data_IF_997238182088
#
_entry.id   IF_997238182088
#
_cell.length_a   1.000
_cell.length_b   1.000
_cell.length_c   1.000
_cell.angle_alpha   90.00
_cell.angle_beta   90.00
_cell.angle_gamma   90.00
#
_symmetry.space_group_name_H-M   'P 1'
#
loop_
_entity.id
_entity.type
_entity.pdbx_description
1 polymer ?
#
# COMPACT_ATOMS: atom_id res chain seq x y z
N UNK A 1 24.56 55.51 46.11
CA UNK A 1 24.62 55.61 45.59
C UNK A 1 24.50 54.80 44.53
N UNK A 2 22.97 54.83 43.65
CA UNK A 2 22.32 53.98 42.20
C UNK A 2 22.95 52.54 42.54
N UNK A 3 21.95 51.74 43.08
CA UNK A 3 21.52 50.47 42.61
C UNK A 3 21.08 50.34 40.88
N UNK A 4 22.01 49.76 40.18
CA UNK A 4 20.96 49.33 38.73
C UNK A 4 19.94 49.12 38.84
N UNK A 5 19.17 49.53 37.83
CA UNK A 5 17.70 49.16 37.22
C UNK A 5 17.88 47.78 36.31
N UNK A 6 19.02 47.23 36.35
CA UNK A 6 19.31 46.12 34.98
C UNK A 6 18.79 44.58 35.20
N UNK A 7 18.84 44.56 36.69
CA UNK A 7 18.89 43.24 36.78
C UNK A 7 16.59 42.59 37.28
N UNK A 8 15.82 43.48 36.87
CA UNK A 8 15.22 43.20 36.92
C UNK A 8 14.15 42.10 35.47
N UNK A 9 14.74 43.34 34.31
CA UNK A 9 14.29 42.80 32.80
C UNK A 9 14.90 41.19 32.64
N UNK A 10 16.18 41.34 33.25
CA UNK A 10 16.93 39.95 33.06
C UNK A 10 16.28 38.36 33.83
N UNK A 11 15.23 38.74 34.95
CA UNK A 11 15.02 37.62 35.70
C UNK A 11 13.33 37.56 34.69
N UNK A 12 12.84 38.84 34.37
CA UNK A 12 11.22 38.48 33.47
C UNK A 12 11.82 37.31 32.14
N UNK A 13 11.98 37.33 31.33
CA UNK A 13 12.58 36.71 30.11
C UNK A 13 13.22 34.83 30.55
N UNK A 14 13.59 34.88 32.06
CA UNK A 14 14.20 33.62 31.95
C UNK A 14 14.01 32.68 32.51
N UNK A 15 12.67 33.08 33.55
CA UNK A 15 11.96 32.05 33.84
C UNK A 15 11.01 31.48 33.41
N UNK A 16 11.03 30.94 31.86
CA UNK A 16 10.74 29.96 30.99
C UNK A 16 11.53 28.82 30.71
N UNK A 17 12.85 28.60 31.31
CA UNK A 17 13.17 27.34 31.22
C UNK A 17 13.09 26.27 32.69
N UNK A 18 11.85 25.94 32.77
CA UNK A 18 11.84 24.77 33.55
C UNK A 18 11.10 23.73 32.70
N UNK A 19 11.82 22.48 31.93
CA UNK A 19 11.93 21.33 32.17
C UNK A 19 12.74 20.28 31.58
N UNK A 20 13.30 19.40 31.75
CA UNK A 20 13.86 18.37 31.29
C UNK A 20 14.50 18.03 29.72
N UNK A 21 16.01 17.42 30.23
CA UNK A 21 17.02 16.94 29.52
C UNK A 21 15.83 15.87 28.16
N UNK A 22 15.81 16.08 26.71
CA UNK A 22 15.61 14.99 26.34
C UNK A 22 16.81 15.41 24.53
N UNK A 23 17.30 14.25 23.85
CA UNK A 23 18.02 14.40 23.40
C UNK A 23 18.05 13.73 21.81
N UNK A 24 18.36 15.35 20.74
CA UNK A 24 19.17 14.46 19.84
C UNK A 24 18.52 13.70 18.21
N UNK A 25 18.67 14.19 17.12
CA UNK A 25 19.28 15.09 16.20
C UNK A 25 20.21 14.11 14.94
N UNK A 26 20.32 14.32 13.73
CA UNK A 26 21.10 15.13 12.89
C UNK A 26 21.61 14.05 11.59
N UNK A 27 22.26 14.44 10.57
CA UNK A 27 22.90 15.68 10.01
C UNK A 27 22.93 15.73 8.58
N UNK A 28 22.98 16.88 7.72
CA UNK A 28 24.40 17.20 6.79
C UNK A 28 24.80 18.85 6.04
N UNK A 29 26.01 18.56 6.19
CA UNK A 29 26.86 20.04 5.41
C UNK A 29 27.22 20.23 4.15
N UNK A 30 26.38 21.49 3.75
CA UNK A 30 26.97 23.02 3.04
C UNK A 30 26.80 23.63 3.47
N UNK A 31 27.79 24.96 3.14
CA UNK A 31 27.56 26.31 2.90
C UNK A 31 26.50 26.64 2.64
N UNK A 32 25.22 27.15 2.93
CA UNK A 32 23.89 27.58 2.86
C UNK A 32 23.58 28.11 3.69
N UNK A 33 22.99 29.60 3.69
CA UNK A 33 22.65 30.67 4.57
C UNK A 33 20.89 29.95 4.44
N UNK A 34 20.98 29.37 5.42
CA UNK A 34 19.52 28.34 5.35
C UNK A 34 18.41 29.28 5.84
N UNK A 35 17.25 29.80 5.06
CA UNK A 35 16.07 30.63 5.13
C UNK A 35 15.66 30.31 6.85
N UNK A 36 16.06 31.75 7.81
CA UNK A 36 15.54 31.30 8.76
C UNK A 36 16.26 30.91 10.39
N UNK A 37 17.71 30.77 9.88
CA UNK A 37 18.61 30.99 11.13
C UNK A 37 18.97 32.10 11.74
N UNK A 38 18.93 32.23 12.96
CA UNK A 38 19.21 33.61 13.61
C UNK A 38 20.77 33.96 13.44
N UNK A 39 21.58 33.22 13.39
CA UNK A 39 23.25 33.40 13.55
C UNK A 39 23.82 32.34 12.61
N UNK A 40 24.91 32.74 12.00
CA UNK A 40 25.88 32.47 11.48
C UNK A 40 27.13 31.37 12.41
N UNK A 41 27.51 30.34 12.37
CA UNK A 41 28.30 29.61 13.28
C UNK A 41 29.55 29.36 12.95
N UNK A 42 30.59 30.09 13.40
CA UNK A 42 31.57 29.80 13.01
C UNK A 42 32.61 29.27 14.03
N UNK A 43 33.39 28.02 13.75
CA UNK A 43 33.87 27.09 14.37
C UNK A 43 35.53 27.21 13.89
N UNK A 44 36.70 27.69 15.41
CA UNK A 44 38.32 27.39 14.97
C UNK A 44 38.24 26.40 16.31
N UNK A 45 39.64 25.78 15.90
CA UNK A 45 39.60 24.88 17.35
C UNK A 45 39.58 25.14 18.45
N UNK A 46 39.84 26.49 18.82
CA UNK A 46 40.02 27.03 20.16
C UNK A 46 38.67 27.81 20.55
N UNK A 47 38.13 28.24 19.44
CA UNK A 47 36.62 29.16 19.92
C UNK A 47 35.79 29.04 18.87
N UNK A 48 34.05 29.16 18.85
CA UNK A 48 33.22 28.97 18.75
C UNK A 48 32.61 30.35 18.15
N UNK A 49 32.01 30.78 17.18
CA UNK A 49 31.57 32.46 17.43
C UNK A 49 30.09 32.16 16.67
N UNK A 50 29.25 32.78 17.22
CA UNK A 50 27.75 33.07 16.82
C UNK A 50 27.62 34.29 16.53
N UNK A 51 27.51 34.54 14.68
CA UNK A 51 27.44 36.18 14.29
C UNK A 51 25.82 36.27 13.94
N UNK A 52 25.06 36.93 14.80
CA UNK A 52 23.65 37.00 14.24
C UNK A 52 23.21 37.82 12.63
N UNK A 53 22.21 36.94 12.34
CA UNK A 53 22.17 37.01 10.66
C UNK A 53 21.30 38.54 10.60
N UNK A 54 20.96 39.21 11.70
CA UNK A 54 19.29 40.06 11.89
C UNK A 54 19.77 40.88 13.03
N UNK A 55 19.37 41.67 12.97
CA UNK A 55 18.63 43.02 13.85
C UNK A 55 18.38 42.77 15.36
N UNK A 56 19.08 42.17 16.54
CA UNK A 56 18.58 41.32 17.86
C UNK A 56 19.07 42.63 18.90
N UNK A 57 18.30 43.14 20.09
CA UNK A 57 18.75 43.62 21.14
C UNK A 57 19.49 42.79 21.81
N UNK A 58 19.21 41.64 21.72
CA UNK A 58 20.17 40.48 23.07
C UNK A 58 19.81 39.21 22.02
N UNK A 59 21.39 38.59 22.82
CA UNK A 59 21.77 36.92 22.04
C UNK A 59 21.94 36.66 23.63
N UNK A 60 21.64 35.20 23.61
CA UNK A 60 21.91 34.57 24.90
C UNK A 60 22.18 33.21 24.56
N UNK A 61 23.16 32.68 25.10
CA UNK A 61 23.48 31.26 24.81
C UNK A 61 23.66 30.33 26.05
N UNK A 62 23.39 29.34 26.07
CA UNK A 62 23.27 28.14 26.47
C UNK A 62 24.02 26.66 26.43
N UNK A 63 24.80 26.17 27.12
CA UNK A 63 25.53 25.41 26.69
C UNK A 63 25.23 23.85 27.18
N UNK A 64 24.71 22.62 26.92
CA UNK A 64 24.77 21.41 27.18
C UNK A 64 26.11 20.48 27.31
N UNK A 65 26.79 20.28 28.46
CA UNK A 65 27.65 19.19 28.18
C UNK A 65 27.43 18.12 28.39
N UNK A 66 28.23 16.80 27.78
CA UNK A 66 28.22 15.42 27.87
C UNK A 66 27.84 14.82 29.03
N UNK A 67 28.12 15.23 30.20
CA UNK A 67 27.94 14.78 31.14
C UNK A 67 26.44 14.87 32.13
N UNK A 68 25.42 16.42 31.36
CA UNK A 68 24.13 16.84 31.26
C UNK A 68 24.09 18.06 32.25
N UNK A 69 25.80 18.45 32.42
CA UNK A 69 25.51 19.99 32.79
C UNK A 69 25.04 20.70 32.12
N UNK A 70 24.80 21.67 32.64
CA UNK A 70 24.07 22.99 31.61
C UNK A 70 24.88 24.51 32.16
N UNK A 71 25.65 24.59 31.38
CA UNK A 71 26.08 26.15 31.44
C UNK A 71 25.33 27.71 30.86
N UNK A 72 25.26 27.85 31.33
CA UNK A 72 24.53 29.41 30.89
C UNK A 72 25.94 30.23 30.71
N UNK A 73 25.75 30.66 29.58
CA UNK A 73 27.23 32.17 29.04
C UNK A 73 26.76 33.25 29.17
N UNK A 74 24.96 33.34 29.27
CA UNK A 74 24.72 34.46 29.59
C UNK A 74 24.78 35.51 27.68
N UNK A 75 24.55 36.73 27.69
CA UNK A 75 25.28 37.13 27.09
C UNK A 75 26.73 37.11 25.98
N UNK A 76 26.78 36.32 25.67
CA UNK A 76 27.64 35.51 25.04
C UNK A 76 27.54 35.13 23.42
N UNK A 77 28.36 35.67 22.53
CA UNK A 77 28.31 35.64 21.22
C UNK A 77 29.75 34.87 20.79
N UNK A 78 30.48 34.00 21.95
CA UNK A 78 31.71 33.42 21.69
C UNK A 78 31.99 32.33 22.96
N UNK A 79 31.88 31.17 22.84
CA UNK A 79 32.92 29.68 23.20
C UNK A 79 34.40 29.45 23.55
N UNK A 80 35.10 29.86 24.62
CA UNK A 80 35.92 29.11 24.19
C UNK A 80 36.25 27.74 24.87
N UNK A 81 38.04 27.06 25.37
CA UNK A 81 37.45 25.44 26.12
C UNK A 81 37.25 25.71 27.43
N UNK A 82 36.61 26.93 27.58
CA UNK A 82 36.36 26.49 29.33
C UNK A 82 34.60 26.92 29.90
N UNK A 83 34.52 26.22 30.76
CA UNK A 83 33.15 27.03 31.45
C UNK A 83 32.99 28.41 32.60
N UNK A 84 31.85 28.81 32.74
CA UNK A 84 32.07 30.29 33.22
C UNK A 84 32.74 30.19 34.84
N UNK A 85 32.88 29.17 35.06
CA UNK A 85 33.85 29.33 36.64
C UNK A 85 35.47 29.22 36.17
N UNK A 86 35.26 28.97 34.82
CA UNK A 86 37.10 29.14 34.36
C UNK A 86 37.78 27.76 34.10
N UNK A 87 36.86 26.72 34.60
CA UNK A 87 37.55 24.69 34.45
C UNK A 87 37.30 24.52 32.55
N UNK A 88 38.28 23.95 32.06
CA UNK A 88 38.35 22.96 30.46
C UNK A 88 37.49 22.21 30.62
N UNK A 89 36.68 22.37 29.50
CA UNK A 89 35.53 21.89 29.38
C UNK A 89 36.44 20.70 28.51
N UNK A 90 35.38 19.39 29.20
CA UNK A 90 36.18 18.11 28.71
C UNK A 90 35.51 17.70 27.17
N UNK A 91 36.37 16.44 26.88
CA UNK A 91 36.34 15.84 25.77
C UNK A 91 34.75 15.39 25.41
N UNK A 92 34.23 15.54 24.35
CA UNK A 92 32.75 14.72 24.28
C UNK A 92 31.51 16.03 23.19
N UNK A 93 30.48 15.34 22.90
CA UNK A 93 29.48 15.81 22.06
C UNK A 93 28.81 16.78 22.89
N UNK A 94 28.84 18.25 22.82
CA UNK A 94 27.90 19.65 23.53
C UNK A 94 26.95 20.01 22.36
N UNK A 95 25.72 20.40 23.27
CA UNK A 95 24.79 21.09 22.51
C UNK A 95 24.33 22.45 22.74
N UNK A 96 24.08 23.17 21.95
CA UNK A 96 23.79 25.04 21.98
C UNK A 96 22.40 25.32 21.69
N UNK A 97 22.12 25.62 22.51
CA UNK A 97 20.68 26.38 22.49
C UNK A 97 21.26 28.08 22.35
N UNK A 98 20.96 28.74 21.20
CA UNK A 98 20.47 30.19 20.99
C UNK A 98 19.33 30.97 21.37
N UNK A 99 19.48 31.41 22.16
CA UNK A 99 18.17 32.00 21.90
C UNK A 99 18.35 33.98 21.92
N UNK A 100 18.08 34.57 20.77
CA UNK A 100 17.65 35.59 20.49
C UNK A 100 16.82 36.41 20.84
N UNK A 101 16.43 37.71 20.98
CA UNK A 101 15.45 39.09 21.25
C UNK A 101 15.69 39.95 19.92
N UNK A 102 14.44 39.74 19.69
CA UNK A 102 14.35 41.10 18.32
C UNK A 102 14.42 42.39 19.09
N UNK A 103 14.48 43.81 18.15
CA UNK A 103 14.68 45.03 19.04
C UNK A 103 13.53 45.57 19.19
N UNK A 104 13.14 45.95 20.84
CA UNK A 104 12.22 45.92 21.68
C UNK A 104 11.75 47.97 21.37
N UNK A 105 10.68 48.10 21.24
CA UNK A 105 10.72 49.64 21.06
C UNK A 105 10.30 50.36 22.48
N UNK A 106 10.72 51.60 22.69
CA UNK A 106 10.97 51.83 24.32
C UNK A 106 9.83 51.78 25.29
N UNK A 107 8.47 52.03 24.74
CA UNK A 107 7.44 51.87 25.55
C UNK A 107 7.50 50.42 25.71
N UNK A 108 7.73 49.19 25.01
CA UNK A 108 8.00 47.79 25.61
C UNK A 108 8.84 47.71 26.66
N UNK A 109 9.95 48.42 26.17
CA UNK A 109 11.51 48.54 27.32
C UNK A 109 10.85 49.25 28.68
N UNK A 110 10.61 50.06 28.68
CA UNK A 110 9.29 50.82 29.85
C UNK A 110 8.40 50.14 30.70
N UNK A 111 7.45 49.21 29.82
CA UNK A 111 6.59 48.42 30.68
C UNK A 111 7.25 46.95 31.19
N UNK A 112 8.31 46.52 30.51
CA UNK A 112 9.18 45.76 31.32
C UNK A 112 10.20 45.85 31.73
N UNK A 113 10.46 46.84 32.17
CA UNK A 113 11.10 47.49 33.46
C UNK A 113 10.66 47.89 34.85
N UNK A 114 9.07 47.81 34.58
CA UNK A 114 8.38 47.99 35.93
C UNK A 114 7.29 46.80 36.15
N UNK A 115 7.68 45.54 35.16
CA UNK A 115 7.46 43.97 35.77
C UNK A 115 7.80 44.27 37.21
N UNK A 116 7.02 43.36 38.51
CA UNK A 116 7.21 42.49 39.36
C UNK A 116 6.80 40.58 38.95
N UNK A 117 7.55 40.29 40.42
CA UNK A 117 6.91 38.70 40.13
C UNK A 117 5.54 38.36 39.96
N UNK A 118 4.47 39.51 40.80
CA UNK A 118 3.03 39.19 40.80
C UNK A 118 2.71 39.28 39.93
N UNK A 119 2.90 40.17 38.98
CA UNK A 119 2.12 40.94 37.61
C UNK A 119 2.57 40.30 36.25
N UNK A 120 3.89 39.36 36.31
CA UNK A 120 4.92 38.82 34.97
C UNK A 120 3.73 38.85 34.03
N UNK A 121 3.20 37.21 34.48
CA UNK A 121 2.99 36.66 33.69
C UNK A 121 1.42 37.43 32.71
N UNK A 122 0.93 37.75 33.69
CA UNK A 122 -0.22 38.53 32.89
C UNK A 122 0.66 39.54 32.08
N UNK A 123 1.16 40.87 32.23
CA UNK A 123 1.96 41.72 31.67
C UNK A 123 2.62 41.09 30.40
N UNK A 124 3.20 39.83 30.23
CA UNK A 124 3.92 39.17 29.20
C UNK A 124 2.79 38.72 28.09
N UNK A 125 1.57 38.36 28.98
CA UNK A 125 0.32 37.72 27.72
C UNK A 125 -0.31 38.89 27.19
N UNK A 126 -0.22 40.20 27.89
CA UNK A 126 -0.73 41.48 27.21
C UNK A 126 0.27 41.58 25.53
N UNK A 127 1.45 41.78 26.35
CA UNK A 127 2.66 42.10 25.06
C UNK A 127 2.79 41.35 24.42
N UNK A 128 1.91 39.99 24.27
CA UNK A 128 2.15 38.85 23.38
C UNK A 128 0.90 39.44 22.11
N UNK A 129 0.23 39.16 23.27
CA UNK A 129 -1.49 39.45 21.93
C UNK A 129 -1.15 41.11 21.78
N UNK A 130 -0.98 41.82 22.61
CA UNK A 130 -0.67 43.35 21.09
C UNK A 130 0.91 43.34 20.47
N UNK A 131 1.36 41.75 20.33
CA UNK A 131 2.10 41.75 19.04
C UNK A 131 3.45 42.18 19.55
N UNK A 132 3.64 42.94 20.59
CA UNK A 132 4.85 43.73 21.05
C UNK A 132 5.96 42.86 21.58
N UNK A 133 5.35 41.72 21.83
CA UNK A 133 6.44 40.51 22.23
C UNK A 133 6.00 39.26 21.16
N UNK A 134 7.23 38.62 21.32
CA UNK A 134 7.34 37.17 20.33
C UNK A 134 6.18 35.88 20.98
N UNK A 135 5.27 35.09 20.44
CA UNK A 135 4.21 34.35 21.06
C UNK A 135 5.50 33.08 21.44
N UNK A 136 6.64 33.22 20.80
CA UNK A 136 7.56 31.79 20.76
C UNK A 136 8.97 32.80 20.83
N UNK A 137 9.48 32.07 21.57
CA UNK A 137 11.37 32.40 21.90
C UNK A 137 12.08 32.14 20.53
N UNK A 138 12.21 32.48 19.70
CA UNK A 138 13.44 32.81 18.94
C UNK A 138 14.67 32.00 18.96
N UNK A 139 14.42 30.91 18.51
CA UNK A 139 15.86 29.90 19.16
C UNK A 139 16.28 29.27 18.50
N UNK A 140 18.47 29.06 18.08
CA UNK A 140 18.57 28.36 17.35
C UNK A 140 19.76 27.57 18.24
N UNK A 141 19.43 26.62 17.81
CA UNK A 141 20.38 24.85 18.65
C UNK A 141 20.92 24.27 17.55
N UNK A 142 21.97 23.71 18.42
CA UNK A 142 23.16 23.52 17.25
C UNK A 142 24.00 22.45 18.27
N UNK A 143 25.01 21.63 17.80
CA UNK A 143 26.10 20.65 18.49
C UNK A 143 27.50 20.53 18.35
N UNK A 144 28.49 20.07 18.68
CA UNK A 144 29.72 20.15 18.38
C UNK A 144 30.67 18.92 19.36
N UNK A 145 31.51 18.98 18.58
CA UNK A 145 32.50 18.04 19.91
C UNK A 145 33.78 19.04 20.70
N UNK A 146 33.77 18.56 21.69
CA UNK A 146 35.54 18.66 21.78
C UNK A 146 36.41 17.41 21.81
N UNK A 147 37.51 17.49 21.33
CA UNK A 147 38.33 16.05 20.88
C UNK A 147 39.88 16.44 20.92
N UNK A 148 40.49 15.90 21.94
CA UNK A 148 41.51 15.73 22.00
C UNK A 148 41.92 18.03 22.86
N UNK A 149 40.73 18.43 23.22
CA UNK A 149 40.93 19.57 24.05
C UNK A 149 40.34 20.53 22.69
N UNK A 150 40.36 20.37 21.99
CA UNK A 150 39.98 21.15 20.38
C UNK A 150 38.47 20.99 19.67
N UNK A 151 38.24 21.84 19.34
CA UNK A 151 36.76 21.96 18.95
C UNK A 151 36.71 21.40 17.72
N UNK A 152 35.91 20.45 17.07
CA UNK A 152 35.40 19.44 16.40
C UNK A 152 34.12 19.73 15.88
N UNK A 153 34.02 20.13 14.41
CA UNK A 153 32.89 19.61 13.66
C UNK A 153 31.65 18.25 14.17
N UNK A 154 30.39 18.03 14.66
CA UNK A 154 29.76 17.19 14.25
C UNK A 154 29.81 16.62 12.74
N UNK A 155 30.95 15.54 12.48
CA UNK A 155 30.94 15.10 11.03
C UNK A 155 29.15 14.56 10.90
N UNK A 156 28.78 14.60 9.46
CA UNK A 156 27.83 14.41 9.23
C UNK A 156 27.82 12.47 8.05
N UNK A 157 26.68 11.90 8.76
CA UNK A 157 27.02 10.57 8.03
C UNK A 157 26.46 11.19 6.62
N UNK A 158 27.46 10.70 5.65
CA UNK A 158 27.07 10.59 4.17
C UNK A 158 28.28 10.37 3.59
N UNK A 159 28.64 9.26 3.54
CA UNK A 159 29.80 8.41 2.69
C UNK A 159 29.91 6.81 3.29
N UNK A 160 29.07 6.42 2.49
CA UNK A 160 29.34 4.18 2.49
C UNK A 160 30.93 3.90 1.69
N UNK A 161 31.94 3.88 2.62
CA UNK A 161 33.18 3.26 2.02
C UNK A 161 34.20 2.82 3.37
N UNK A 162 33.74 1.27 4.01
CA UNK A 162 34.74 0.72 4.75
C UNK A 162 35.87 0.10 3.99
N UNK A 163 36.89 0.33 4.50
CA UNK A 163 37.39 -0.47 5.73
C UNK A 163 38.67 -0.12 6.65
N UNK A 164 38.68 0.45 7.90
CA UNK A 164 40.00 0.15 8.86
C UNK A 164 38.88 -0.52 10.34
N UNK A 165 39.48 -1.59 10.81
CA UNK A 165 39.12 -2.14 11.98
C UNK A 165 39.89 -1.62 13.16
N UNK A 166 39.42 -0.34 14.19
CA UNK A 166 40.16 -0.78 15.47
C UNK A 166 39.67 0.53 16.30
N UNK A 167 38.84 0.88 16.89
CA UNK A 167 38.58 1.00 18.10
C UNK A 167 36.79 0.67 18.77
N UNK A 168 37.11 0.05 19.63
CA UNK A 168 35.60 -0.21 20.18
C UNK A 168 35.72 1.55 21.44
N UNK A 169 34.76 2.14 20.72
CA UNK A 169 34.31 2.98 21.76
C UNK A 169 32.96 2.04 21.70
N UNK A 170 32.18 1.88 23.17
CA UNK A 170 30.93 0.96 23.55
C UNK A 170 29.73 1.84 23.83
N UNK A 171 29.96 3.22 23.27
CA UNK A 171 28.52 4.27 23.18
C UNK A 171 27.76 4.49 22.08
N UNK A 172 27.72 3.60 21.57
CA UNK A 172 26.45 3.79 20.14
C UNK A 172 25.13 4.42 21.27
N UNK A 173 24.68 5.48 21.12
CA UNK A 173 23.50 6.17 21.33
C UNK A 173 22.47 5.10 20.78
N UNK A 174 21.73 4.68 21.99
CA UNK A 174 20.78 3.57 22.20
C UNK A 174 19.92 4.01 21.44
N UNK A 175 19.02 3.88 20.59
CA UNK A 175 17.69 5.20 20.21
C UNK A 175 17.08 5.14 21.70
N UNK A 176 16.14 6.48 22.05
CA UNK A 176 15.81 6.75 22.68
C UNK A 176 14.01 5.99 22.24
N UNK A 177 14.07 4.85 22.71
CA UNK A 177 11.86 4.65 22.35
C UNK A 177 11.21 5.47 23.10
N UNK A 178 10.22 6.19 22.63
CA UNK A 178 8.92 6.51 22.94
C UNK A 178 8.09 5.59 23.39
N UNK A 179 7.94 5.13 25.12
CA UNK A 179 7.14 4.30 24.99
C UNK A 179 6.16 5.15 25.69
N UNK A 180 5.15 4.98 25.34
CA UNK A 180 3.33 5.13 26.12
C UNK A 180 2.92 3.56 26.23
N UNK A 181 3.10 3.15 27.85
CA UNK A 181 2.36 2.53 28.71
C UNK A 181 1.34 2.08 28.58
N UNK A 182 0.20 2.77 27.80
CA UNK A 182 -1.52 2.94 27.82
C UNK A 182 -1.96 3.38 26.54
N UNK A 183 -2.90 3.52 26.27
CA UNK A 183 -3.44 3.68 24.99
C UNK A 183 -2.62 5.39 24.60
N UNK A 184 -2.23 4.97 23.42
CA UNK A 184 -1.86 6.83 23.03
C UNK A 184 -3.09 7.58 21.96
N UNK A 185 -3.63 8.21 22.66
CA UNK A 185 -5.02 8.85 21.72
C UNK A 185 -4.18 10.62 21.17
N UNK A 186 -4.05 10.30 20.08
CA UNK A 186 -3.60 11.00 19.05
C UNK A 186 -4.80 12.43 18.78
N UNK A 187 -5.40 13.37 19.37
CA UNK A 187 -6.29 14.40 19.21
C UNK A 187 -5.44 15.48 17.59
N UNK A 188 -5.87 14.90 16.61
CA UNK A 188 -5.21 15.66 15.58
C UNK A 188 -4.83 14.13 14.14
N UNK A 189 -3.86 14.40 14.01
CA UNK A 189 -3.49 13.84 13.02
C UNK A 189 -1.67 13.17 13.27
N UNK A 190 -1.60 11.88 12.77
CA UNK A 190 -0.52 11.17 13.18
C UNK A 190 0.48 10.92 12.15
N UNK A 191 1.74 11.81 11.83
CA UNK A 191 2.87 11.84 10.67
C UNK A 191 3.86 10.40 11.17
N UNK A 192 3.97 9.39 10.59
CA UNK A 192 5.18 8.33 10.93
C UNK A 192 6.48 8.21 9.33
N UNK A 193 7.46 7.93 10.13
CA UNK A 193 8.24 8.01 8.71
C UNK A 193 9.32 9.21 8.84
N UNK A 194 10.62 9.30 8.38
CA UNK A 194 11.85 9.67 7.73
C UNK A 194 10.87 11.26 7.06
N UNK A 195 10.13 10.83 6.32
CA UNK A 195 10.32 11.70 5.29
C UNK A 195 8.93 12.99 6.02
N UNK A 196 8.13 12.69 7.22
CA UNK A 196 7.89 13.76 8.05
C UNK A 196 8.22 15.17 8.22
N UNK A 197 7.59 16.04 7.81
CA UNK A 197 7.88 17.52 8.24
C UNK A 197 7.85 18.31 9.21
N UNK A 198 8.79 18.18 10.15
CA UNK A 198 9.04 19.22 11.57
C UNK A 198 8.44 20.09 12.16
N UNK A 199 8.76 21.05 11.05
CA UNK A 199 8.61 22.22 10.74
C UNK A 199 6.79 23.16 11.43
N UNK A 200 6.35 21.99 11.90
CA UNK A 200 4.77 22.47 11.33
C UNK A 200 3.87 22.96 10.26
N UNK A 201 4.95 22.77 9.18
CA UNK A 201 3.85 22.88 7.69
C UNK A 201 3.57 21.35 7.16
N UNK A 202 3.55 20.04 7.70
CA UNK A 202 2.81 19.25 7.80
C UNK A 202 1.07 19.36 7.15
N UNK A 203 1.02 19.17 5.92
CA UNK A 203 -0.44 19.20 5.68
C UNK A 203 -1.33 17.97 5.56
N UNK A 204 -2.21 17.63 6.59
CA UNK A 204 -2.92 16.65 6.22
C UNK A 204 -4.08 16.09 5.47
N UNK A 205 -4.48 17.48 5.26
CA UNK A 205 -5.78 17.61 4.38
C UNK A 205 -7.24 16.92 4.97
N UNK A 206 -7.36 15.67 4.42
CA UNK A 206 -8.69 14.77 4.98
C UNK A 206 -7.60 13.78 5.62
N UNK A 207 -6.37 13.30 5.49
CA UNK A 207 -5.53 12.03 6.23
C UNK A 207 -5.65 12.34 7.41
N UNK A 208 -6.06 11.49 8.03
CA UNK A 208 -5.83 11.23 9.82
C UNK A 208 -4.27 10.86 10.20
N UNK A 209 -4.12 10.26 9.15
CA UNK A 209 -2.63 8.85 9.18
C UNK A 209 -1.85 9.39 8.54
N UNK A 210 -0.75 9.66 8.08
CA UNK A 210 0.34 10.12 6.68
C UNK A 210 1.29 8.76 7.63
N UNK A 211 1.59 7.82 6.42
CA UNK A 211 3.13 7.73 6.26
C UNK A 211 3.87 7.77 5.26
N UNK A 212 4.83 8.37 5.53
CA UNK A 212 6.18 9.16 4.82
C UNK A 212 7.53 8.05 4.60
N UNK A 213 7.94 7.34 3.63
CA UNK A 213 8.67 6.72 3.55
C UNK A 213 9.54 5.77 2.25
N UNK A 214 10.60 6.10 2.00
CA UNK A 214 10.75 5.40 0.26
C UNK A 214 10.84 4.32 0.22
N UNK A 215 10.57 3.41 1.26
CA UNK A 215 10.48 1.95 1.47
C UNK A 215 9.35 1.72 2.29
N UNK A 216 8.17 2.19 1.98
CA UNK A 216 6.85 2.03 3.40
C UNK A 216 6.47 0.83 3.17
N UNK A 217 6.46 0.39 4.39
CA UNK A 217 5.81 -1.12 4.43
C UNK A 217 5.30 -1.20 6.37
N UNK A 218 4.44 -2.05 6.67
CA UNK A 218 3.70 -2.29 7.83
C UNK A 218 4.27 -3.30 8.34
N UNK A 219 4.75 -3.81 8.99
CA UNK A 219 4.88 -4.80 9.29
C UNK A 219 3.91 -5.12 10.73
N UNK A 220 3.37 -6.87 11.06
CA UNK A 220 2.66 -7.07 11.59
C UNK A 220 3.24 -8.64 12.40
N UNK A 221 3.97 -8.05 13.76
CA UNK A 221 4.77 -9.57 13.94
C UNK A 221 4.42 -9.68 15.06
N UNK A 222 3.67 -10.81 14.31
CA UNK A 222 2.80 -12.35 15.75
C UNK A 222 3.77 -12.56 16.68
N UNK A 223 3.83 -12.25 18.02
CA UNK A 223 4.72 -12.76 18.90
C UNK A 223 4.34 -13.68 19.85
N UNK A 224 2.98 -14.10 19.50
CA UNK A 224 2.31 -15.39 19.90
C UNK A 224 3.31 -16.34 19.99
N UNK A 225 3.19 -17.19 21.46
CA UNK A 225 3.57 -18.85 21.67
C UNK A 225 2.79 -19.82 21.20
N UNK A 226 3.71 -20.56 21.41
CA UNK A 226 3.09 -22.19 21.05
C UNK A 226 1.35 -22.40 21.73
N UNK A 227 0.50 -22.80 20.58
CA UNK A 227 -0.41 -23.26 20.76
C UNK A 227 -1.45 -21.99 20.34
N UNK A 228 -1.11 -21.03 19.55
CA UNK A 228 -1.77 -19.89 19.17
C UNK A 228 -1.28 -19.80 17.76
N UNK A 229 -1.79 -19.02 16.80
CA UNK A 229 -1.66 -18.79 15.09
C UNK A 229 -0.79 -17.36 15.64
N UNK A 230 0.30 -17.96 14.32
CA UNK A 230 1.87 -16.77 14.81
C UNK A 230 2.20 -16.51 13.59
N UNK A 231 1.25 -16.64 12.50
CA UNK A 231 1.93 -15.67 11.28
C UNK A 231 1.96 -14.53 10.95
N UNK A 232 3.02 -14.30 10.85
CA UNK A 232 3.57 -12.43 10.62
C UNK A 232 2.86 -11.71 9.12
N UNK A 233 2.48 -10.64 8.98
CA UNK A 233 1.74 -10.28 7.70
C UNK A 233 2.65 -8.88 7.17
N UNK A 234 2.45 -8.23 6.49
CA UNK A 234 2.90 -6.86 5.88
C UNK A 234 1.83 -6.70 4.48
N UNK A 235 1.92 -5.13 5.02
CA UNK A 235 1.47 -4.17 3.88
C UNK A 235 2.59 -3.11 3.02
N UNK A 236 2.80 -3.68 2.04
CA UNK A 236 4.14 -3.08 1.29
C UNK A 236 3.42 -2.03 0.23
N UNK A 237 4.27 -1.09 -0.03
CA UNK A 237 3.82 -0.15 -0.87
C UNK A 237 5.08 0.31 -1.56
N UNK A 238 4.64 -0.38 -2.91
CA UNK A 238 5.46 -0.33 -4.58
C UNK A 238 6.84 -1.14 -3.97
N UNK A 239 7.76 -1.40 -5.14
CA UNK A 239 9.04 -2.35 -4.41
C UNK A 239 9.97 -1.52 -4.04
N UNK A 240 11.03 -1.77 -3.16
CA UNK A 240 11.62 -0.92 -2.47
C UNK A 240 13.25 -0.73 -3.64
N UNK A 241 13.49 -1.71 -4.55
CA UNK A 241 14.64 -1.28 -5.52
C UNK A 241 14.54 0.02 -6.32
N UNK A 242 15.32 0.88 -6.62
CA UNK A 242 15.07 1.94 -7.86
C UNK A 242 14.90 1.13 -9.01
N UNK A 243 13.76 1.75 -9.66
CA UNK A 243 13.18 1.40 -10.65
C UNK A 243 12.56 0.20 -10.67
N UNK A 244 11.80 0.00 -9.31
CA UNK A 244 10.55 -1.58 -9.42
C UNK A 244 9.20 -0.99 -9.38
N UNK A 245 8.65 -1.63 -9.27
CA UNK A 245 7.65 -2.05 -9.61
C UNK A 245 6.59 -1.20 -8.68
N UNK A 246 5.46 -0.30 -8.97
CA UNK A 246 4.37 0.09 -8.44
C UNK A 246 3.65 -0.24 -7.48
N UNK A 247 2.66 -0.71 -6.54
CA UNK A 247 1.65 -1.38 -6.07
C UNK A 247 1.43 -1.48 -5.21
N UNK A 248 0.10 -1.76 -4.57
CA UNK A 248 -0.17 -2.12 -2.92
C UNK A 248 -0.25 -3.57 -2.78
N UNK A 249 0.34 -4.26 -1.71
CA UNK A 249 0.16 -5.92 -1.56
C UNK A 249 -0.10 -5.98 -0.01
N UNK A 250 -0.32 -7.46 0.28
CA UNK A 250 -0.54 -7.52 1.23
C UNK A 250 0.47 -8.86 1.22
N UNK A 251 1.08 -9.33 1.83
CA UNK A 251 2.49 -10.56 2.46
C UNK A 251 2.21 -11.40 3.55
N UNK A 252 2.27 -12.25 3.33
CA UNK A 252 2.92 -13.45 4.59
C UNK A 252 4.22 -13.32 4.56
N UNK A 253 4.40 -12.65 4.98
CA UNK A 253 5.75 -12.20 6.05
C UNK A 253 6.68 -12.94 6.69
N UNK A 254 5.69 -14.02 7.44
CA UNK A 254 6.65 -15.83 7.76
C UNK A 254 6.77 -16.04 6.36
N UNK A 255 6.28 -16.80 5.43
CA UNK A 255 6.74 -17.51 4.14
C UNK A 255 7.59 -16.35 3.09
N UNK A 256 7.46 -15.46 3.51
CA UNK A 256 7.70 -14.31 2.58
C UNK A 256 7.27 -14.16 0.90
N UNK A 257 6.04 -14.27 0.90
CA UNK A 257 5.18 -14.42 -0.32
C UNK A 257 3.85 -13.25 -0.34
N UNK A 258 4.07 -13.02 -1.36
CA UNK A 258 2.56 -12.00 -2.28
C UNK A 258 1.44 -12.98 -2.09
N UNK A 259 0.56 -12.31 -1.43
CA UNK A 259 -0.81 -13.51 -1.56
C UNK A 259 -1.68 -12.56 -2.07
N UNK A 260 -2.14 -10.83 -2.08
CA UNK A 260 -2.26 -10.31 -3.38
C UNK A 260 -1.78 -8.68 -3.39
N UNK A 261 -2.13 -8.33 -4.50
CA UNK A 261 -1.21 -7.66 -5.33
C UNK A 261 -2.23 -6.60 -6.29
N UNK A 262 -2.38 -5.15 -5.78
CA UNK A 262 -2.65 -4.22 -6.78
C UNK A 262 -1.84 -3.34 -7.16
N UNK A 263 -1.76 -3.97 -8.77
CA UNK A 263 -0.63 -3.16 -9.25
C UNK A 263 -1.11 -1.31 -9.57
N UNK A 264 -0.21 -0.52 -9.65
CA UNK A 264 -0.70 1.02 -10.28
C UNK A 264 -1.10 0.95 -11.56
N UNK A 265 -2.54 1.96 -11.47
CA UNK A 265 -3.33 1.66 -12.96
C UNK A 265 -3.70 0.78 -13.27
N UNK A 266 -4.29 -0.27 -12.26
CA UNK A 266 -5.23 -1.34 -12.70
C UNK A 266 -6.26 -0.37 -12.87
N UNK A 267 -7.29 -0.66 -13.96
CA UNK A 267 -8.45 -0.06 -13.73
C UNK A 267 -9.48 -0.14 -12.94
N UNK A 268 -10.67 0.69 -12.75
CA UNK A 268 -11.99 0.81 -11.87
C UNK A 268 -12.25 -0.42 -12.17
N UNK A 269 -12.52 -0.59 -10.80
CA UNK A 269 -13.77 -2.32 -10.65
C UNK A 269 -13.08 -3.61 -11.27
N UNK A 270 -11.46 -3.58 -11.57
CA UNK A 270 -10.55 -4.66 -11.78
C UNK A 270 -11.00 -5.79 -10.92
N UNK A 271 -11.38 -5.93 -9.16
CA UNK A 271 -12.45 -6.34 -8.57
C UNK A 271 -13.04 -5.77 -8.11
N UNK A 272 -14.33 -5.97 -8.08
CA UNK A 272 -15.08 -5.24 -6.94
C UNK A 272 -15.89 -6.12 -6.14
N UNK A 273 -16.35 -5.90 -4.94
CA UNK A 273 -17.42 -6.64 -4.23
C UNK A 273 -18.59 -5.81 -3.95
N UNK A 274 -19.63 -6.39 -4.26
CA UNK A 274 -20.87 -5.43 -3.60
C UNK A 274 -21.58 -5.31 -2.35
N UNK A 275 -22.42 -4.35 -2.40
CA UNK A 275 -23.39 -4.33 -0.43
C UNK A 275 -24.07 -5.75 -0.44
N UNK A 276 -23.99 -6.98 -1.75
CA UNK A 276 -24.85 -8.25 -1.51
C UNK A 276 -23.82 -9.17 -1.56
N UNK A 277 -22.90 -9.00 -1.68
CA UNK A 277 -21.38 -10.00 -1.29
C UNK A 277 -21.54 -10.73 -2.89
N UNK A 278 -21.84 -10.24 -4.03
CA UNK A 278 -21.41 -10.31 -5.06
C UNK A 278 -20.03 -10.28 -5.45
N UNK A 279 -19.86 -10.54 -6.27
CA UNK A 279 -17.93 -10.51 -6.94
C UNK A 279 -17.81 -10.03 -8.51
N UNK A 280 -17.86 -8.62 -8.93
CA UNK A 280 -17.11 -8.24 -10.26
C UNK A 280 -16.01 -8.45 -10.12
N UNK A 281 -15.71 -8.75 -12.08
CA UNK A 281 -14.32 -8.71 -12.25
C UNK A 281 -14.42 -7.85 -13.65
N UNK A 282 -13.71 -6.37 -13.84
CA UNK A 282 -14.25 -5.53 -14.87
C UNK A 282 -15.67 -4.78 -14.91
N UNK A 283 -16.29 -5.09 -13.54
CA UNK A 283 -17.30 -4.38 -13.37
C UNK A 283 -18.12 -3.56 -11.97
N UNK A 284 -18.85 -2.84 -12.13
CA UNK A 284 -18.98 -2.23 -10.47
C UNK A 284 -20.86 -2.39 -10.01
N UNK A 285 -21.56 -3.84 -10.94
CA UNK A 285 -22.95 -4.10 -11.35
C UNK A 285 -22.73 -5.35 -11.39
N UNK A 286 -22.20 -6.24 -10.94
CA UNK A 286 -22.35 -7.60 -10.91
C UNK A 286 -24.05 -8.43 -11.00
N UNK A 287 -24.04 -9.17 -11.75
CA UNK A 287 -25.56 -9.38 -11.63
C UNK A 287 -25.80 -11.11 -11.48
N UNK A 288 -24.62 -11.67 -10.85
CA UNK A 288 -24.43 -12.98 -10.42
C UNK A 288 -23.54 -13.09 -9.22
N UNK A 289 -23.40 -13.76 -8.46
CA UNK A 289 -22.80 -14.51 -7.64
C UNK A 289 -21.03 -14.29 -7.62
N UNK A 290 -20.76 -14.44 -8.81
CA UNK A 290 -19.63 -13.87 -9.75
C UNK A 290 -19.90 -13.48 -11.30
N UNK A 291 -19.61 -12.08 -11.30
CA UNK A 291 -20.19 -11.67 -12.86
C UNK A 291 -18.60 -11.22 -13.28
N UNK A 292 -17.56 -12.00 -14.55
CA UNK A 292 -16.87 -11.21 -15.34
C UNK A 292 -17.73 -10.64 -16.46
N UNK A 293 -17.09 -9.25 -16.59
CA UNK A 293 -17.22 -8.59 -17.26
C UNK A 293 -16.11 -8.77 -18.64
N UNK A 294 -16.34 -9.62 -19.56
CA UNK A 294 -15.11 -10.44 -20.11
C UNK A 294 -14.48 -11.29 -20.89
N UNK A 295 -13.72 -12.23 -20.69
CA UNK A 295 -13.22 -13.46 -21.08
C UNK A 295 -12.97 -14.36 -19.72
N UNK A 296 -13.42 -15.61 -19.90
CA UNK A 296 -12.71 -16.46 -18.20
C UNK A 296 -11.92 -17.47 -19.19
N UNK A 297 -10.40 -17.72 -18.82
CA UNK A 297 -9.71 -18.56 -19.09
C UNK A 297 -9.73 -19.85 -17.81
N UNK A 298 -9.84 -20.89 -18.13
CA UNK A 298 -9.49 -21.75 -16.71
C UNK A 298 -8.78 -23.23 -17.20
N UNK A 299 -7.78 -23.15 -16.28
CA UNK A 299 -6.66 -24.73 -16.68
C UNK A 299 -6.71 -25.67 -16.34
N UNK A 300 -7.52 -26.02 -15.55
CA UNK A 300 -8.32 -27.04 -15.50
C UNK A 300 -9.61 -27.09 -15.85
N UNK A 301 -10.87 -27.55 -14.41
CA UNK A 301 -11.77 -27.47 -15.47
C UNK A 301 -13.13 -27.06 -14.24
N UNK A 302 -14.66 -26.68 -15.12
CA UNK A 302 -15.35 -26.25 -14.55
C UNK A 302 -16.28 -27.48 -13.72
N UNK A 303 -16.63 -27.56 -12.81
CA UNK A 303 -18.04 -28.08 -12.02
C UNK A 303 -18.94 -27.35 -11.74
N UNK A 304 -19.94 -28.48 -12.54
CA UNK A 304 -21.51 -27.82 -12.75
C UNK A 304 -22.46 -28.63 -11.15
N UNK A 305 -22.43 -28.35 -10.59
CA UNK A 305 -23.06 -29.09 -9.11
C UNK A 305 -24.59 -29.38 -9.75
N UNK A 306 -24.72 -30.73 -9.85
CA UNK A 306 -25.43 -31.68 -10.29
C UNK A 306 -25.67 -32.80 -9.89
N UNK A 307 -26.21 -33.05 -8.54
CA UNK A 307 -26.53 -33.55 -7.22
C UNK A 307 -28.14 -34.08 -7.56
N UNK A 308 -28.46 -35.11 -7.84
CA UNK A 308 -30.06 -35.75 -7.90
C UNK A 308 -31.35 -35.20 -6.88
N UNK A 309 -30.32 -34.91 -5.54
CA UNK A 309 -30.87 -34.79 -4.33
C UNK A 309 -31.39 -33.33 -4.54
N UNK A 310 -30.69 -32.35 -5.18
CA UNK A 310 -30.92 -31.07 -5.13
C UNK A 310 -32.01 -30.70 -6.63
N UNK A 311 -32.36 -31.66 -7.03
CA UNK A 311 -33.07 -31.62 -8.57
C UNK A 311 -34.37 -31.60 -8.31
N UNK A 312 -35.47 -31.70 -8.62
CA UNK A 312 -36.73 -32.35 -8.97
C UNK A 312 -36.97 -31.84 -10.69
N UNK A 313 -38.50 -32.40 -10.79
CA UNK A 313 -39.51 -32.53 -11.68
C UNK A 313 -38.79 -33.17 -12.84
N UNK A 314 -37.86 -34.46 -12.53
CA UNK A 314 -37.27 -35.01 -13.68
C UNK A 314 -38.63 -35.99 -14.31
N UNK A 315 -38.44 -35.63 -15.76
CA UNK A 315 -39.15 -35.93 -16.87
C UNK A 315 -38.19 -37.27 -17.81
N UNK A 316 -38.91 -37.52 -18.17
CA UNK A 316 -37.72 -38.48 -19.82
C UNK A 316 -38.34 -37.26 -21.17
N UNK A 317 -37.24 -37.62 -21.41
CA UNK A 317 -36.67 -36.55 -22.99
C UNK A 317 -37.35 -37.94 -23.68
N UNK A 318 -37.89 -37.25 -25.20
CA UNK A 318 -38.03 -37.90 -26.67
C UNK A 318 -36.97 -37.57 -27.28
N UNK A 319 -36.00 -38.53 -27.50
CA UNK A 319 -34.79 -38.78 -28.09
C UNK A 319 -35.13 -38.41 -29.62
N UNK A 320 -36.37 -38.83 -30.09
CA UNK A 320 -36.45 -38.64 -31.72
C UNK A 320 -36.71 -36.84 -31.90
N UNK A 321 -37.67 -36.36 -30.91
CA UNK A 321 -38.41 -34.93 -30.66
C UNK A 321 -36.94 -34.61 -30.33
N UNK A 322 -36.07 -34.41 -29.56
CA UNK A 322 -34.59 -33.44 -29.54
C UNK A 322 -33.52 -33.66 -30.55
N UNK A 323 -33.63 -34.90 -31.64
CA UNK A 323 -33.08 -34.77 -32.41
C UNK A 323 -33.31 -34.18 -33.43
N UNK A 324 -34.87 -34.26 -33.63
CA UNK A 324 -35.29 -33.24 -34.87
C UNK A 324 -35.16 -31.79 -34.78
N UNK A 325 -35.04 -31.26 -33.59
CA UNK A 325 -35.36 -30.27 -33.33
C UNK A 325 -33.91 -29.80 -33.51
N UNK A 326 -33.25 -31.05 -33.24
CA UNK A 326 -31.09 -29.73 -32.97
C UNK A 326 -31.49 -30.27 -34.96
N UNK A 327 -31.88 -31.07 -35.56
CA UNK A 327 -31.52 -31.21 -37.31
C UNK A 327 -31.81 -29.50 -37.71
N UNK A 328 -33.18 -28.99 -37.47
CA UNK A 328 -34.18 -28.05 -37.47
C UNK A 328 -33.56 -26.55 -37.13
N UNK A 329 -33.19 -26.96 -36.00
CA UNK A 329 -32.02 -25.64 -35.76
C UNK A 329 -30.69 -25.24 -36.26
N UNK A 330 -30.58 -23.64 -37.23
CA UNK A 330 -29.57 -22.89 -37.58
C UNK A 330 -28.48 -23.71 -36.57
N UNK A 331 -27.20 -24.00 -37.25
CA UNK A 331 -25.49 -23.71 -36.95
C UNK A 331 -24.77 -22.84 -38.07
N UNK A 332 -24.48 -21.44 -37.27
CA UNK A 332 -23.67 -21.04 -38.35
C UNK A 332 -22.59 -20.40 -37.60
N UNK A 333 -22.13 -19.64 -38.78
CA UNK A 333 -20.16 -19.22 -38.04
C UNK A 333 -20.93 -17.69 -38.08
N UNK A 334 -19.94 -17.49 -36.85
CA UNK A 334 -19.87 -15.87 -36.66
C UNK A 334 -19.15 -15.06 -35.89
N UNK A 335 -18.65 -13.95 -35.19
CA UNK A 335 -17.79 -12.90 -34.87
C UNK A 335 -18.58 -11.89 -33.84
N UNK A 336 -17.92 -12.17 -32.54
CA UNK A 336 -18.28 -11.13 -31.65
C UNK A 336 -17.92 -9.52 -32.18
N UNK A 337 -19.33 -8.65 -32.20
CA UNK A 337 -18.56 -7.20 -32.71
C UNK A 337 -17.53 -6.53 -31.88
N UNK A 338 -16.97 -6.78 -30.50
CA UNK A 338 -15.85 -6.69 -29.33
C UNK A 338 -14.74 -7.16 -30.28
N UNK A 339 -15.15 -8.45 -30.82
CA UNK A 339 -13.53 -9.09 -31.02
C UNK A 339 -13.15 -8.80 -32.48
N UNK A 340 -14.39 -8.05 -33.57
CA UNK A 340 -13.49 -8.11 -34.83
C UNK A 340 -14.03 -9.39 -35.86
N UNK A 341 -13.98 -9.12 -37.01
CA UNK A 341 -14.47 -10.02 -37.95
C UNK A 341 -13.56 -11.20 -37.89
N UNK A 342 -11.81 -10.74 -37.29
CA UNK A 342 -10.86 -12.26 -37.30
C UNK A 342 -11.10 -13.46 -36.56
N UNK A 343 -11.97 -13.03 -35.68
CA UNK A 343 -12.34 -14.32 -34.84
C UNK A 343 -13.80 -14.48 -34.83
N UNK A 344 -13.37 -16.18 -35.52
CA UNK A 344 -14.80 -16.94 -36.06
C UNK A 344 -14.99 -17.95 -34.74
N UNK A 345 -16.15 -17.82 -34.51
CA UNK A 345 -16.97 -19.18 -33.72
C UNK A 345 -18.15 -19.87 -34.76
N UNK A 346 -18.73 -20.56 -33.48
CA UNK A 346 -19.58 -21.72 -34.98
C UNK A 346 -20.63 -21.95 -33.41
N UNK A 347 -21.88 -21.95 -33.74
CA UNK A 347 -22.78 -22.42 -32.93
C UNK A 347 -24.13 -21.93 -33.24
N UNK A 348 -25.35 -22.24 -32.48
CA UNK A 348 -26.70 -21.56 -32.56
C UNK A 348 -26.58 -20.30 -31.65
N UNK A 349 -27.60 -18.99 -32.37
CA UNK A 349 -27.64 -18.05 -31.55
C UNK A 349 -28.02 -18.99 -30.21
N UNK A 350 -28.25 -18.08 -28.85
CA UNK A 350 -29.41 -18.31 -27.84
C UNK A 350 -30.85 -18.33 -27.98
N UNK A 351 -31.33 -17.02 -28.96
CA UNK A 351 -32.68 -17.35 -29.69
C UNK A 351 -32.82 -18.72 -30.10
N UNK A 352 -32.11 -18.90 -30.91
CA UNK A 352 -32.54 -20.24 -31.76
C UNK A 352 -33.02 -21.87 -30.90
N UNK A 353 -31.74 -21.82 -30.13
CA UNK A 353 -31.66 -22.70 -29.07
C UNK A 353 -32.94 -22.87 -27.75
N UNK A 354 -33.10 -21.34 -27.66
CA UNK A 354 -34.24 -20.93 -26.46
C UNK A 354 -35.82 -21.54 -27.32
N UNK A 355 -35.58 -21.04 -28.42
CA UNK A 355 -37.47 -21.31 -29.18
C UNK A 355 -37.25 -22.86 -29.61
N UNK A 356 -36.04 -23.83 -29.99
CA UNK A 356 -36.18 -25.12 -30.00
C UNK A 356 -36.29 -25.88 -28.97
N UNK A 357 -35.61 -26.02 -27.61
CA UNK A 357 -35.86 -26.13 -26.57
C UNK A 357 -36.29 -26.09 -25.23
N UNK A 358 -36.12 -24.60 -24.85
CA UNK A 358 -36.93 -23.88 -23.87
C UNK A 358 -35.94 -23.94 -22.70
N UNK A 359 -34.74 -24.40 -23.12
CA UNK A 359 -33.98 -24.44 -21.40
C UNK A 359 -33.31 -23.20 -21.29
N UNK A 360 -32.85 -23.20 -20.30
CA UNK A 360 -31.93 -21.86 -19.69
C UNK A 360 -33.37 -21.06 -18.74
N UNK A 361 -32.36 -19.81 -18.32
CA UNK A 361 -32.94 -18.19 -17.68
C UNK A 361 -33.77 -17.66 -18.78
N UNK A 362 -32.95 -17.25 -19.39
CA UNK A 362 -33.18 -16.31 -21.08
C UNK A 362 -33.04 -16.86 -21.99
N UNK A 363 -33.08 -15.71 -23.30
CA UNK A 363 -33.01 -16.24 -24.77
C UNK A 363 -31.71 -15.89 -24.90
N UNK A 364 -31.14 -14.94 -24.45
CA UNK A 364 -29.71 -14.16 -24.40
C UNK A 364 -28.78 -15.02 -24.18
N UNK A 365 -28.89 -16.12 -23.47
CA UNK A 365 -27.64 -16.74 -22.77
C UNK A 365 -27.84 -18.68 -23.16
N UNK A 366 -26.61 -19.84 -23.67
CA UNK A 366 -27.01 -20.92 -23.38
C UNK A 366 -26.12 -21.38 -22.27
N UNK A 367 -26.60 -22.15 -21.46
CA UNK A 367 -25.73 -22.72 -19.90
C UNK A 367 -25.10 -23.91 -21.09
N UNK A 368 -24.01 -24.19 -20.63
CA UNK A 368 -22.87 -25.40 -21.26
C UNK A 368 -23.66 -26.86 -20.78
N UNK A 369 -24.31 -26.92 -19.69
CA UNK A 369 -24.80 -28.12 -18.79
C UNK A 369 -26.08 -28.10 -19.85
N UNK A 370 -26.70 -27.11 -20.20
CA UNK A 370 -28.37 -27.68 -21.32
C UNK A 370 -27.68 -28.03 -22.49
N UNK A 371 -26.74 -27.49 -23.18
CA UNK A 371 -26.26 -27.69 -24.49
C UNK A 371 -25.47 -29.26 -24.27
N UNK A 372 -24.71 -29.44 -23.81
CA UNK A 372 -24.76 -31.11 -22.94
C UNK A 372 -25.41 -32.04 -23.04
N UNK A 373 -26.58 -31.81 -22.16
CA UNK A 373 -27.66 -32.60 -21.87
C UNK A 373 -28.62 -32.32 -23.01
N UNK A 374 -28.64 -31.78 -24.01
CA UNK A 374 -29.32 -31.50 -25.25
C UNK A 374 -28.11 -32.82 -26.72
N UNK A 375 -27.05 -32.60 -26.37
CA UNK A 375 -26.02 -33.50 -27.02
C UNK A 375 -25.91 -34.87 -26.57
N UNK A 376 -26.38 -35.24 -25.38
CA UNK A 376 -26.28 -36.61 -24.73
C UNK A 376 -27.79 -37.31 -25.17
N UNK A 377 -28.50 -36.63 -25.28
CA UNK A 377 -29.70 -37.26 -26.05
C UNK A 377 -29.99 -37.57 -27.30
N UNK A 378 -29.41 -36.44 -28.07
CA UNK A 378 -29.59 -36.55 -29.65
C UNK A 378 -28.43 -37.67 -29.86
N UNK A 379 -27.45 -37.96 -29.05
CA UNK A 379 -26.07 -38.81 -29.15
C UNK A 379 -27.29 -40.12 -29.44
N UNK A 380 -27.50 -40.33 -28.37
CA UNK A 380 -28.35 -41.82 -27.73
C UNK A 380 -29.48 -42.35 -28.81
N UNK A 381 -30.16 -41.18 -29.55
CA UNK A 381 -31.12 -40.93 -30.85
C UNK A 381 -30.72 -41.67 -31.80
N UNK A 382 -29.28 -40.63 -31.95
CA UNK A 382 -28.51 -40.95 -33.04
C UNK A 382 -28.31 -42.59 -32.90
N UNK A 383 -27.59 -43.34 -31.85
CA UNK A 383 -27.07 -44.33 -31.71
C UNK A 383 -28.14 -45.33 -32.20
N UNK A 384 -29.68 -45.39 -31.30
CA UNK A 384 -30.96 -46.11 -31.91
C UNK A 384 -31.09 -46.26 -33.39
N UNK A 385 -31.03 -44.93 -33.93
CA UNK A 385 -31.27 -45.20 -35.12
C UNK A 385 -30.30 -46.00 -36.05
N UNK A 386 -29.18 -45.99 -35.72
CA UNK A 386 -27.87 -46.72 -36.23
C UNK A 386 -28.46 -48.10 -36.26
N UNK A 387 -28.23 -48.66 -34.94
CA UNK A 387 -28.48 -50.08 -34.81
C UNK A 387 -30.04 -50.83 -35.34
N UNK A 388 -30.97 -49.84 -36.02
CA UNK A 388 -32.32 -50.00 -36.39
C UNK A 388 -31.71 -49.86 -37.97
N UNK A 389 -31.04 -48.81 -38.60
CA UNK A 389 -30.50 -49.44 -39.85
C UNK A 389 -29.59 -50.20 -40.02
N UNK A 390 -28.55 -51.28 -39.49
CA UNK A 390 -27.95 -52.12 -39.09
C UNK A 390 -28.85 -53.48 -39.20
N UNK A 391 -29.90 -53.37 -38.91
CA UNK A 391 -30.63 -54.73 -38.72
C UNK A 391 -31.46 -54.41 -39.74
N UNK A 392 -32.19 -53.16 -40.52
CA UNK A 392 -32.88 -53.32 -41.63
C UNK A 392 -31.92 -54.06 -42.68
N UNK A 393 -30.46 -53.30 -42.98
CA UNK A 393 -29.75 -53.86 -43.92
C UNK A 393 -29.25 -55.27 -43.44
N UNK A 394 -28.56 -56.02 -42.31
CA UNK A 394 -28.45 -57.56 -42.57
C UNK A 394 -29.83 -58.28 -42.98
N UNK A 395 -31.19 -57.58 -42.57
CA UNK A 395 -32.52 -58.46 -43.23
C UNK A 395 -32.30 -58.06 -44.59
N UNK A 396 -32.29 -56.88 -45.13
CA UNK A 396 -32.07 -56.92 -46.67
C UNK A 396 -30.77 -57.92 -47.44
N UNK A 397 -30.31 -58.17 -46.94
CA UNK A 397 -28.82 -58.98 -46.77
C UNK A 397 -29.06 -60.27 -47.16
N UNK A 398 -29.78 -60.60 -45.94
CA UNK A 398 -30.76 -61.91 -46.10
C UNK A 398 -31.75 -62.18 -46.96
N UNK A 399 -32.46 -61.20 -47.48
CA UNK A 399 -33.34 -61.57 -48.61
C UNK A 399 -32.77 -61.57 -49.98
N UNK A 400 -31.78 -60.56 -50.30
CA UNK A 400 -31.03 -60.74 -51.55
C UNK A 400 -30.34 -61.90 -51.80
N UNK A 401 -29.54 -62.92 -50.34
CA UNK A 401 -29.10 -63.97 -50.47
C UNK A 401 -30.02 -65.14 -51.10
N UNK A 402 -30.91 -64.94 -50.18
CA UNK A 402 -32.45 -66.00 -50.87
C UNK A 402 -32.91 -66.12 -52.18
N UNK A 403 -32.84 -64.56 -52.37
CA UNK A 403 -33.48 -64.17 -53.83
C UNK A 403 -32.31 -64.74 -54.79
N UNK A 404 -31.40 -64.56 -54.78
CA UNK A 404 -30.23 -64.59 -55.70
C UNK A 404 -30.17 -66.59 -55.76
N UNK A 405 -30.35 -67.28 -54.97
CA UNK A 405 -30.27 -69.03 -54.55
C UNK A 405 -32.20 -69.15 -55.42
N UNK A 406 -32.91 -68.54 -55.65
CA UNK A 406 -33.91 -68.90 -56.09
C UNK A 406 -33.94 -68.63 -57.55
N UNK A 407 -32.97 -67.21 -57.89
CA UNK A 407 -33.12 -67.01 -59.75
C UNK A 407 -32.40 -68.21 -60.08
N UNK A 408 -30.79 -68.60 -58.71
CA UNK A 408 -30.16 -69.89 -59.80
C UNK A 408 -30.70 -71.11 -60.14
N UNK A 409 -31.86 -71.38 -59.03
CA UNK A 409 -32.74 -72.47 -58.87
C UNK A 409 -33.49 -72.35 -60.45
N UNK A 410 -34.18 -71.34 -60.74
CA UNK A 410 -34.72 -71.45 -61.85
C UNK A 410 -34.66 -71.31 -62.82
N UNK A 411 -32.85 -70.64 -63.33
CA UNK A 411 -32.26 -70.70 -64.31
C UNK A 411 -31.39 -72.07 -64.68
N UNK A 412 -31.22 -72.74 -63.31
CA UNK A 412 -31.29 -74.47 -64.13
C UNK A 412 -32.48 -74.67 -64.27
N UNK A 413 -33.01 -75.03 -63.93
CA UNK A 413 -35.00 -75.62 -64.26
C UNK A 413 -35.33 -74.92 -65.90
N UNK A 414 -35.11 -73.90 -65.75
CA UNK A 414 -35.41 -73.51 -67.34
C UNK A 414 -33.99 -73.97 -68.48
N UNK A 415 -33.23 -74.15 -68.17
CA UNK A 415 -32.36 -74.93 -69.28
C UNK A 415 -32.42 -76.43 -69.08
N UNK A 416 -32.98 -77.10 -67.80
CA UNK A 416 -33.30 -78.51 -68.01
C UNK A 416 -34.83 -78.74 -69.10
N UNK A 417 -35.30 -78.07 -68.66
CA UNK A 417 -36.79 -77.32 -69.68
C UNK A 417 -36.23 -77.76 -71.20
N UNK A 418 -35.56 -76.37 -71.30
CA UNK A 418 -34.73 -76.27 -72.80
C UNK A 418 -34.30 -77.64 -73.43
N UNK A 419 -33.56 -77.89 -72.65
CA UNK A 419 -32.80 -79.44 -72.81
C UNK A 419 -34.12 -80.70 -73.25
N UNK A 420 -35.01 -80.54 -72.74
CA UNK A 420 -35.70 -82.09 -72.69
C UNK A 420 -36.79 -81.76 -73.70
N UNK A 421 -36.71 -80.48 -74.52
CA UNK A 421 -37.70 -79.84 -75.64
C UNK A 421 -36.64 -80.02 -77.39
N UNK A 422 -35.28 -80.50 -76.64
CA UNK A 422 -34.44 -80.81 -77.70
C UNK A 422 -34.81 -82.42 -78.68
#
# INVERSE_FOLDING_TARGET
MKTKPFFSIFVVVMIFCLFTVGANGKPVQAQSTVPGELADVVFTPNTITWTPVGEYSHLYLRIAAPGGEVFDYGESSTLGLTDPDGNRLADGLYRYELVVMPPLDAETLNILAQVTPENRDQTILELQQAGKLPQQSLTQSGAFYINNGSFAMAAVEGSDTDPVQNAQSTDIATPLDVVQPDDEIVAGSLCVGLDCLTDGSENFGYDTVKLKENNLQVYFDDTSLAGFPANDWRLVMNDSASGGSSYFTIMDATANRKLFTLEAGAPANSLYVDSTGCVGVGTSNPTEKLHVAGNVRVDGYIVEFSDANVKMGFLPVDGAEILQKLLDMPVTTWSYKAEGSQVVHMGPTAQDFYAAFGLGADNKHIAALDANGVSLAAIRELTRLSEAQDARITTLELQNADLEQRVEKLEKLVQELAEAQK
#
